data_IF_060778305923
#
_entry.id   IF_060778305923
#
_cell.length_a   1.000
_cell.length_b   1.000
_cell.length_c   1.000
_cell.angle_alpha   90.00
_cell.angle_beta   90.00
_cell.angle_gamma   90.00
#
_symmetry.space_group_name_H-M   'P 1'
#
loop_
_entity.id
_entity.type
_entity.pdbx_description
1 polymer ?
#
# COMPACT_ATOMS: atom_id res chain seq x y z
N UNK A 1 12.94 -0.85 12.32
CA UNK A 1 14.07 -2.25 11.39
C UNK A 1 13.12 -2.81 10.17
N UNK A 2 12.52 -3.43 11.01
CA UNK A 2 11.28 -4.37 10.25
C UNK A 2 11.27 -3.95 8.96
N UNK A 3 10.62 -2.55 9.01
CA UNK A 3 9.55 -2.49 7.55
C UNK A 3 11.06 -2.63 6.12
N UNK A 4 12.45 -1.79 6.74
CA UNK A 4 13.08 -2.30 5.86
C UNK A 4 14.06 -3.42 5.30
N UNK A 5 13.41 -4.47 6.42
CA UNK A 5 13.98 -5.57 6.13
C UNK A 5 12.71 -6.63 4.81
N UNK A 6 11.71 -5.70 4.95
CA UNK A 6 10.49 -5.93 3.83
C UNK A 6 10.99 -5.53 2.40
N UNK A 7 12.02 -4.68 2.61
CA UNK A 7 12.25 -4.00 1.08
C UNK A 7 11.26 -2.48 1.24
N UNK A 8 10.75 -2.34 1.58
CA UNK A 8 9.90 -0.95 1.67
C UNK A 8 10.68 -0.13 1.92
N UNK A 9 10.62 1.35 1.21
CA UNK A 9 11.28 2.56 1.29
C UNK A 9 10.27 3.69 0.93
N UNK A 10 10.44 4.53 1.36
CA UNK A 10 10.53 4.79 2.97
C UNK A 10 10.30 4.05 4.16
N UNK A 11 11.12 3.47 5.02
CA UNK A 11 10.47 2.88 6.22
C UNK A 11 10.20 3.51 7.26
N UNK A 12 8.75 4.20 6.79
CA UNK A 12 8.10 4.71 8.29
C UNK A 12 6.71 3.89 8.30
N UNK A 13 7.00 3.94 9.26
CA UNK A 13 5.72 2.83 10.30
C UNK A 13 3.91 3.95 9.97
N UNK A 14 2.83 3.10 9.44
CA UNK A 14 1.68 4.29 9.29
C UNK A 14 0.92 3.89 10.69
N UNK A 15 1.24 3.01 11.31
CA UNK A 15 0.34 3.05 12.54
C UNK A 15 1.16 3.83 13.30
N UNK A 16 2.27 3.79 13.57
CA UNK A 16 2.87 4.75 14.76
C UNK A 16 2.85 5.83 14.14
N UNK A 17 2.98 6.49 13.20
CA UNK A 17 3.04 7.90 13.09
C UNK A 17 1.98 8.29 13.16
N UNK A 18 1.98 9.99 13.38
CA UNK A 18 0.61 10.67 14.00
C UNK A 18 0.94 11.95 13.59
N UNK A 19 -0.17 12.56 13.35
CA UNK A 19 -0.25 13.79 13.33
C UNK A 19 -1.55 14.69 13.04
N UNK A 20 -0.79 15.69 14.30
CA UNK A 20 -2.37 16.67 14.33
C UNK A 20 -3.33 17.29 13.45
N UNK A 21 -2.46 17.44 11.96
CA UNK A 21 -3.40 17.80 11.12
C UNK A 21 -4.21 17.15 10.22
N UNK A 22 -4.05 15.82 10.76
CA UNK A 22 -4.83 14.96 10.05
C UNK A 22 -6.15 14.57 10.44
N UNK A 23 -7.23 15.92 10.25
CA UNK A 23 -8.24 16.18 10.81
C UNK A 23 -9.08 16.58 9.32
N UNK A 24 -10.59 16.27 9.56
CA UNK A 24 -11.50 16.83 8.37
C UNK A 24 -11.57 17.99 7.90
N UNK A 25 -11.24 18.77 8.70
CA UNK A 25 -11.51 20.55 8.83
C UNK A 25 -10.56 21.22 7.94
N UNK A 26 -9.23 20.37 8.29
CA UNK A 26 -8.07 20.99 7.26
C UNK A 26 -7.72 20.10 6.47
N UNK A 27 -8.01 19.26 6.23
CA UNK A 27 -7.76 18.37 5.09
C UNK A 27 -8.83 17.92 4.35
N UNK A 28 -9.65 18.04 4.64
CA UNK A 28 -11.27 17.61 4.10
C UNK A 28 -11.37 16.40 4.09
N UNK A 29 -12.50 16.47 4.22
CA UNK A 29 -13.08 14.61 4.55
C UNK A 29 -13.04 13.34 3.81
N UNK A 30 -12.67 13.69 2.13
CA UNK A 30 -12.44 12.27 1.81
C UNK A 30 -10.44 11.94 2.11
N UNK A 31 -9.74 12.97 2.02
CA UNK A 31 -8.24 12.79 2.60
C UNK A 31 -7.98 11.76 3.76
N UNK A 32 -9.20 12.50 4.81
CA UNK A 32 -9.14 12.07 6.33
C UNK A 32 -10.31 10.83 5.95
N UNK A 33 -11.04 10.26 5.49
CA UNK A 33 -11.51 8.86 5.12
C UNK A 33 -10.65 7.62 5.18
N UNK A 34 -10.11 8.11 3.81
CA UNK A 34 -8.66 7.42 3.17
C UNK A 34 -7.64 6.75 4.12
N UNK A 35 -7.47 7.92 4.67
CA UNK A 35 -5.99 7.91 5.56
C UNK A 35 -6.60 7.00 6.57
N UNK A 36 -7.76 7.31 7.07
CA UNK A 36 -8.58 6.19 8.45
C UNK A 36 -8.28 4.64 8.15
N UNK A 37 -9.23 4.82 6.73
CA UNK A 37 -9.72 3.34 6.13
C UNK A 37 -7.87 2.64 6.04
N UNK A 38 -6.93 3.27 5.64
CA UNK A 38 -5.44 2.91 5.64
C UNK A 38 -5.09 2.03 6.56
N UNK A 39 -5.35 3.21 7.75
CA UNK A 39 -4.68 2.89 9.17
C UNK A 39 -5.56 1.76 9.95
N UNK A 40 -6.84 1.42 9.40
CA UNK A 40 -7.46 0.64 9.80
C UNK A 40 -7.48 -0.69 9.42
N UNK A 41 -7.09 -0.80 8.00
CA UNK A 41 -6.73 -2.05 6.98
C UNK A 41 -5.66 -2.52 7.53
N UNK A 42 -4.52 -1.94 7.76
CA UNK A 42 -3.14 -2.09 8.22
C UNK A 42 -2.96 -2.58 9.45
N UNK A 43 -4.06 -2.28 10.18
CA UNK A 43 -4.56 -2.69 12.08
C UNK A 43 -4.85 -3.98 11.59
N UNK A 44 -6.07 -3.97 11.34
CA UNK A 44 -6.59 -5.29 10.97
C UNK A 44 -5.53 -6.75 10.65
N UNK A 45 -4.96 -6.19 9.72
CA UNK A 45 -3.79 -6.84 9.12
C UNK A 45 -2.61 -7.47 10.09
N UNK A 46 -2.15 -6.30 11.26
CA UNK A 46 -1.43 -6.81 12.38
C UNK A 46 -2.05 -7.93 13.08
N UNK A 47 -3.42 -7.70 13.45
CA UNK A 47 -3.84 -8.61 14.35
C UNK A 47 -4.27 -10.08 13.83
N UNK A 48 -4.20 -9.90 12.32
CA UNK A 48 -4.12 -11.31 11.88
C UNK A 48 -3.29 -11.73 11.60
N UNK A 49 -1.73 -11.00 11.55
CA UNK A 49 -0.26 -11.71 11.54
C UNK A 49 -0.14 -12.81 12.15
N UNK A 50 -0.61 -12.92 13.48
CA UNK A 50 -0.13 -14.17 14.43
C UNK A 50 -1.11 -15.41 14.21
N UNK A 51 -2.52 -14.88 13.69
CA UNK A 51 -3.06 -16.24 13.40
C UNK A 51 -2.75 -16.79 12.63
N UNK A 52 -2.26 -16.05 11.36
CA UNK A 52 -1.59 -16.15 9.68
C UNK A 52 -0.40 -17.01 10.22
N UNK A 53 0.69 -17.06 11.53
CA UNK A 53 2.01 -17.31 11.41
C UNK A 53 1.67 -18.63 12.33
N UNK A 54 0.52 -19.00 12.90
CA UNK A 54 -0.37 -20.26 13.81
C UNK A 54 -0.40 -21.42 12.59
N UNK A 55 -1.40 -20.34 12.20
CA UNK A 55 -2.59 -21.57 11.53
C UNK A 55 -2.25 -21.21 9.69
N UNK A 56 -1.65 -20.24 9.45
CA UNK A 56 -1.91 -20.37 7.77
C UNK A 56 -2.82 -19.49 7.27
N UNK A 57 -2.64 -19.00 6.25
CA UNK A 57 -3.89 -18.08 5.17
C UNK A 57 -4.79 -18.59 5.50
N UNK A 58 -4.73 -19.96 5.06
CA UNK A 58 -6.21 -20.85 4.52
C UNK A 58 -7.18 -20.86 5.51
N UNK A 59 -6.89 -20.53 6.93
CA UNK A 59 -7.94 -20.68 7.98
C UNK A 59 -8.61 -19.64 8.41
N UNK A 60 -8.26 -18.70 7.82
CA UNK A 60 -8.73 -16.88 7.54
C UNK A 60 -10.18 -17.33 7.05
N UNK A 61 -10.89 -16.39 7.46
CA UNK A 61 -12.54 -16.28 6.67
C UNK A 61 -12.27 -15.39 5.33
N UNK A 62 -13.27 -15.86 4.21
CA UNK A 62 -12.80 -15.04 2.95
C UNK A 62 -13.21 -13.58 2.99
N UNK A 63 -13.49 -12.39 4.22
CA UNK A 63 -13.48 -11.20 4.58
C UNK A 63 -12.46 -10.86 4.92
N UNK A 64 -11.62 -11.31 5.87
CA UNK A 64 -10.12 -11.51 6.14
C UNK A 64 -9.42 -11.54 5.24
N UNK A 65 -9.68 -12.66 4.40
CA UNK A 65 -8.25 -13.15 3.60
C UNK A 65 -8.12 -11.75 2.41
N UNK A 66 -9.80 -11.13 2.00
CA UNK A 66 -9.24 -10.03 0.90
C UNK A 66 -8.96 -8.75 1.51
N UNK A 67 -8.75 -9.11 3.58
CA UNK A 67 -8.26 -7.37 4.01
C UNK A 67 -6.89 -7.53 4.35
N UNK A 68 -6.20 -8.69 4.53
CA UNK A 68 -4.96 -9.08 4.21
C UNK A 68 -4.06 -8.81 3.22
N UNK A 69 -5.13 -9.52 1.84
CA UNK A 69 -4.68 -9.16 0.37
C UNK A 69 -4.45 -7.28 -0.19
N UNK A 70 -5.66 -6.81 0.38
CA UNK A 70 -5.71 -5.62 0.13
C UNK A 70 -4.12 -4.61 1.17
N UNK A 71 -4.40 -5.13 2.32
CA UNK A 71 -3.33 -4.71 3.58
C UNK A 71 -1.78 -4.39 3.01
N UNK A 72 -1.39 -5.72 2.32
CA UNK A 72 0.03 -6.12 1.63
C UNK A 72 0.00 -5.10 0.51
N UNK A 73 -1.00 -5.13 -0.49
CA UNK A 73 -1.06 -3.98 -1.43
C UNK A 73 -0.90 -2.32 -1.28
N UNK A 74 -1.91 -2.08 -0.17
CA UNK A 74 -1.09 -0.68 0.72
C UNK A 74 0.14 -0.78 1.34
N UNK A 75 0.44 -1.82 1.55
CA UNK A 75 2.11 -1.91 2.64
C UNK A 75 2.98 -1.41 1.58
N UNK A 76 2.61 -2.21 0.30
CA UNK A 76 3.79 -2.31 -0.93
C UNK A 76 3.59 -0.88 -1.52
N UNK A 77 2.40 -0.13 -1.76
CA UNK A 77 1.94 1.47 -2.10
C UNK A 77 2.58 2.02 -1.53
N UNK A 78 2.98 1.88 -0.15
CA UNK A 78 3.90 2.85 0.55
C UNK A 78 4.94 3.16 0.51
N UNK A 79 5.69 2.32 -0.30
CA UNK A 79 7.27 2.41 -1.18
C UNK A 79 6.78 3.22 -2.54
N UNK A 80 7.90 4.29 -2.41
CA UNK A 80 8.16 5.28 -3.46
C UNK A 80 9.85 5.85 -4.08
N UNK A 81 9.93 5.26 -4.93
CA UNK A 81 11.66 5.73 -5.84
C UNK A 81 11.71 7.14 -5.48
N UNK A 82 13.02 7.30 -4.85
CA UNK A 82 13.20 8.72 -4.48
C UNK A 82 14.01 9.02 -5.72
N UNK A 83 14.25 10.25 -6.10
CA UNK A 83 14.81 10.74 -6.80
C UNK A 83 16.35 11.17 -6.65
N UNK A 84 17.07 11.35 -5.35
CA UNK A 84 18.43 10.84 -4.40
C UNK A 84 18.89 9.11 -4.70
N UNK A 85 17.73 8.66 -4.61
CA UNK A 85 18.06 7.22 -4.66
C UNK A 85 18.57 6.19 -6.31
N UNK A 86 18.00 6.88 -7.13
CA UNK A 86 17.88 6.76 -8.19
C UNK A 86 19.16 5.87 -8.91
N UNK A 87 20.46 6.64 -8.11
CA UNK A 87 21.86 6.39 -8.52
C UNK A 87 22.03 4.76 -7.84
N UNK A 88 21.04 4.50 -6.71
CA UNK A 88 21.66 3.03 -5.97
C UNK A 88 20.79 2.30 -6.34
N UNK A 89 19.18 2.68 -6.71
CA UNK A 89 17.96 1.62 -7.21
C UNK A 89 18.25 1.34 -8.65
N UNK A 90 18.64 2.07 -9.25
CA UNK A 90 18.51 2.04 -10.86
C UNK A 90 17.13 2.19 -11.41
N UNK A 91 16.45 2.97 -10.39
CA UNK A 91 14.36 3.24 -10.67
C UNK A 91 14.51 4.85 -10.55
N UNK A 92 13.78 5.19 -11.31
CA UNK A 92 13.95 6.76 -11.81
C UNK A 92 12.84 7.41 -10.60
N UNK A 93 12.78 8.20 -9.79
CA UNK A 93 12.65 8.97 -8.97
C UNK A 93 10.99 9.37 -9.62
N UNK A 94 10.23 9.19 -8.31
CA UNK A 94 8.39 9.77 -8.40
C UNK A 94 8.24 10.52 -8.05
N UNK A 95 7.32 12.07 -8.31
CA UNK A 95 6.74 12.64 -7.19
C UNK A 95 5.39 12.62 -7.71
N UNK A 96 4.44 12.61 -6.75
CA UNK A 96 2.80 12.00 -6.70
C UNK A 96 2.67 13.22 -5.81
N UNK A 97 1.29 13.85 -6.61
CA UNK A 97 0.88 14.44 -6.22
C UNK A 97 -0.37 13.90 -4.95
N UNK A 98 -1.02 15.09 -3.80
CA UNK A 98 -2.19 14.38 -2.72
C UNK A 98 -2.89 13.84 -3.70
N UNK A 99 -3.68 14.38 -4.20
CA UNK A 99 -4.82 14.18 -4.99
C UNK A 99 -4.64 12.79 -5.50
N UNK A 100 -3.71 12.70 -6.32
CA UNK A 100 -3.40 11.04 -6.96
C UNK A 100 -3.09 10.51 -5.71
N UNK A 101 -2.56 10.65 -5.01
CA UNK A 101 -2.35 9.20 -3.58
C UNK A 101 -3.52 9.59 -2.82
N UNK A 102 -4.29 10.50 -2.78
CA UNK A 102 -5.73 10.33 -2.50
C UNK A 102 -6.78 9.61 -2.96
N UNK A 103 -6.79 9.66 -4.02
CA UNK A 103 -7.57 8.20 -4.79
C UNK A 103 -6.67 6.57 -4.87
N UNK A 104 -5.37 6.81 -5.11
CA UNK A 104 -4.75 5.56 -5.43
C UNK A 104 -5.89 4.63 -3.98
N UNK A 105 -5.06 5.14 -2.95
CA UNK A 105 -5.31 4.80 -1.56
C UNK A 105 -7.04 4.11 -1.73
N UNK A 106 -7.49 5.61 -1.97
CA UNK A 106 -9.28 5.17 -2.00
C UNK A 106 -9.68 3.73 -2.70
N UNK A 107 -9.16 3.61 -4.40
CA UNK A 107 -9.21 2.81 -5.07
C UNK A 107 -9.32 1.05 -4.88
N UNK A 108 -7.80 1.24 -3.83
CA UNK A 108 -7.19 0.03 -3.14
C UNK A 108 -8.30 -0.33 -1.83
N UNK A 109 -8.58 0.54 -1.49
CA UNK A 109 -9.87 0.20 -0.17
C UNK A 109 -11.01 -0.21 -1.20
N UNK A 110 -11.40 0.53 -1.80
CA UNK A 110 -12.70 0.65 -2.59
C UNK A 110 -12.44 -1.60 -3.38
N UNK A 111 -10.90 -1.86 -3.50
CA UNK A 111 -11.27 -2.89 -3.97
C UNK A 111 -11.41 -3.41 -5.55
N UNK A 112 -11.20 -2.06 -5.99
CA UNK A 112 -10.81 -1.64 -7.76
C UNK A 112 -9.95 -2.38 -8.32
N UNK A 113 -8.55 -2.88 -7.48
CA UNK A 113 -7.64 -3.42 -7.91
C UNK A 113 -7.26 -4.63 -7.12
N UNK A 114 -8.36 -5.37 -6.81
CA UNK A 114 -8.25 -6.87 -6.23
C UNK A 114 -7.94 -7.93 -6.84
N UNK A 115 -7.80 -7.40 -8.03
CA UNK A 115 -7.15 -8.86 -9.38
C UNK A 115 -5.77 -8.66 -9.72
N UNK A 116 -5.37 -7.45 -9.30
CA UNK A 116 -3.72 -7.06 -9.62
C UNK A 116 -3.09 -7.79 -8.46
N UNK A 117 -1.81 -8.33 -9.05
CA UNK A 117 -0.36 -8.70 -8.07
C UNK A 117 -0.13 -7.87 -7.00
N UNK A 118 0.40 -8.47 -5.90
CA UNK A 118 0.86 -7.29 -4.89
C UNK A 118 2.05 -6.87 -5.20
N UNK A 119 3.25 -7.33 -6.55
CA UNK A 119 4.47 -6.91 -6.66
C UNK A 119 3.96 -5.49 -7.37
N UNK A 120 3.19 -5.14 -8.13
CA UNK A 120 2.46 -4.22 -9.36
C UNK A 120 2.82 -3.00 -8.01
N UNK A 121 2.60 -3.19 -7.01
CA UNK A 121 2.16 -2.08 -6.33
C UNK A 121 3.66 -1.66 -5.78
N UNK A 122 5.21 -2.38 -5.73
CA UNK A 122 5.90 -2.10 -5.14
C UNK A 122 6.74 -0.96 -5.96
N UNK A 123 7.38 0.23 -5.69
CA UNK A 123 8.11 1.40 -5.88
C UNK A 123 7.44 1.62 -7.08
N UNK A 124 6.39 2.15 -7.11
CA UNK A 124 5.78 2.59 -8.18
C UNK A 124 5.10 4.39 -7.46
N UNK A 125 5.00 5.18 -8.45
CA UNK A 125 4.58 6.22 -7.93
C UNK A 125 3.09 6.07 -8.08
N UNK A 126 2.17 6.42 -9.03
CA UNK A 126 0.41 6.58 -8.57
C UNK A 126 -0.03 5.24 -9.14
N UNK A 127 -1.06 5.06 -9.09
CA UNK A 127 -1.83 3.60 -9.17
C UNK A 127 -1.93 3.26 -11.02
N UNK A 128 -2.07 4.31 -11.55
CA UNK A 128 -1.88 4.23 -12.67
C UNK A 128 -0.51 3.27 -13.24
N UNK A 129 0.40 3.52 -12.83
CA UNK A 129 1.85 2.97 -12.79
C UNK A 129 1.67 1.52 -11.93
N UNK A 130 1.15 1.53 -11.56
CA UNK A 130 0.86 -0.25 -10.51
C UNK A 130 0.21 -0.70 -11.66
N UNK A 131 -1.04 -0.50 -12.60
CA UNK A 131 -1.78 -1.27 -13.42
C UNK A 131 -0.82 -1.45 -14.25
N UNK A 132 -0.40 -0.31 -14.88
CA UNK A 132 0.52 -0.95 -15.65
C UNK A 132 1.59 -1.77 -15.60
N UNK A 133 2.29 -1.76 -13.87
CA UNK A 133 3.23 -2.85 -13.99
C UNK A 133 2.75 -4.11 -14.37
N UNK A 134 1.45 -4.60 -13.58
CA UNK A 134 0.79 -5.48 -13.40
C UNK A 134 0.17 -5.72 -14.66
N UNK A 135 0.09 -5.06 -15.92
CA UNK A 135 -0.24 -5.10 -17.59
C UNK A 135 1.26 -6.05 -17.84
N UNK A 136 2.49 -5.53 -17.54
CA UNK A 136 3.54 -6.15 -18.15
C UNK A 136 4.25 -7.04 -17.41
N UNK A 137 3.72 -7.30 -16.04
CA UNK A 137 4.15 -8.90 -14.92
C UNK A 137 3.41 -9.66 -16.23
N UNK A 138 1.77 -9.66 -16.39
CA UNK A 138 1.50 -10.88 -17.09
C UNK A 138 1.79 -10.61 -18.29
N UNK A 139 1.99 -10.01 -18.82
CA UNK A 139 2.60 -9.84 -20.24
C UNK A 139 4.05 -10.79 -20.47
N UNK A 140 4.37 -10.98 -19.13
CA UNK A 140 5.95 -11.49 -19.26
C UNK A 140 5.92 -13.05 -18.61
N UNK A 141 4.62 -13.02 -17.89
CA UNK A 141 4.24 -14.56 -17.63
C UNK A 141 3.84 -15.67 -18.66
N UNK A 142 3.06 -14.95 -19.52
CA UNK A 142 2.37 -15.92 -20.95
C UNK A 142 3.56 -16.08 -22.15
#
# INVERSE_FOLDING_TARGET
>A
RQIAELGIYPAVDPLDSTSRILDPNVIGEEHYQVARGVQQTLQKYKDLQDIIAILGMDELSEEDQVTVARARKIQRFLSQPFHVAEVFTGMAGKYVKVEDTVRGFKEILEGKHDDLPETAFYMVGTIEEAVEKAAQEQAKAA
#
